data_IF_998437508999
#
_entry.id   IF_998437508999
#
_cell.length_a   1.000
_cell.length_b   1.000
_cell.length_c   1.000
_cell.angle_alpha   90.00
_cell.angle_beta   90.00
_cell.angle_gamma   90.00
#
_symmetry.space_group_name_H-M   'P 1'
#
loop_
_entity.id
_entity.type
_entity.pdbx_description
1 polymer ?
#
# COMPACT_ATOMS: atom_id res chain seq x y z
N UNK A 1 6.28 35.90 -0.73
CA UNK A 1 5.79 36.06 1.02
C UNK A 1 4.81 34.94 1.19
N UNK A 2 4.88 33.63 0.77
CA UNK A 2 3.57 32.67 1.19
C UNK A 2 4.36 31.46 0.49
N UNK A 3 5.26 30.15 1.09
CA UNK A 3 5.26 29.06 1.03
C UNK A 3 5.37 28.04 2.39
N UNK A 4 5.38 28.45 3.40
CA UNK A 4 5.05 28.28 4.79
C UNK A 4 3.78 27.84 4.80
N UNK A 5 2.40 27.75 4.42
CA UNK A 5 1.33 27.88 4.68
C UNK A 5 0.86 26.52 3.92
N UNK A 6 0.96 26.07 2.80
CA UNK A 6 1.11 24.77 1.99
C UNK A 6 1.55 23.75 2.91
N UNK A 7 3.22 24.20 3.73
CA UNK A 7 3.59 22.64 4.17
C UNK A 7 3.17 22.68 5.93
N UNK A 8 2.71 23.27 6.35
CA UNK A 8 1.90 23.73 7.66
C UNK A 8 0.21 22.56 7.44
N UNK A 9 -0.56 23.11 6.25
CA UNK A 9 -1.43 22.27 5.89
C UNK A 9 -1.14 20.98 5.76
N UNK A 10 -0.41 20.18 4.85
CA UNK A 10 -0.29 19.46 4.66
C UNK A 10 0.80 18.71 5.54
N UNK A 11 1.24 18.96 6.60
CA UNK A 11 1.19 18.67 8.30
C UNK A 11 0.38 17.98 8.65
N UNK A 12 -0.54 19.21 8.96
CA UNK A 12 -1.73 18.65 9.73
C UNK A 12 -2.39 17.62 9.03
N UNK A 13 -2.97 17.46 8.04
CA UNK A 13 -3.38 16.75 6.85
C UNK A 13 -2.28 15.31 7.37
N UNK A 14 -1.23 15.20 7.44
CA UNK A 14 -0.58 13.96 8.02
C UNK A 14 -1.19 13.36 9.50
N UNK A 15 -0.87 14.59 10.28
CA UNK A 15 -1.37 14.22 11.45
C UNK A 15 -2.41 13.81 11.61
N UNK A 16 -3.37 14.24 11.41
CA UNK A 16 -4.80 13.48 11.38
C UNK A 16 -4.95 12.33 10.39
N UNK A 17 -4.28 12.13 9.67
CA UNK A 17 -4.17 10.48 8.99
C UNK A 17 -3.65 9.36 9.45
N UNK A 18 -2.67 9.90 10.71
CA UNK A 18 -1.61 9.16 11.75
C UNK A 18 -3.26 8.84 12.89
N UNK A 19 -3.48 10.07 13.26
CA UNK A 19 -4.22 9.44 14.41
C UNK A 19 -5.67 8.53 13.73
N UNK A 20 -5.98 8.70 12.66
CA UNK A 20 -7.32 8.08 11.96
C UNK A 20 -6.72 6.27 12.16
N UNK A 21 -5.16 6.67 11.48
CA UNK A 21 -5.16 5.11 11.38
C UNK A 21 -4.42 4.25 12.28
N UNK A 22 -4.29 4.96 13.88
CA UNK A 22 -4.30 4.76 15.31
C UNK A 22 -5.54 3.93 15.80
N UNK A 23 -6.39 4.78 15.67
CA UNK A 23 -7.71 4.55 15.89
C UNK A 23 -8.39 3.37 15.08
N UNK A 24 -8.37 3.49 14.26
CA UNK A 24 -8.37 2.10 12.99
C UNK A 24 -7.97 0.93 13.27
N UNK A 25 -6.44 1.51 13.49
CA UNK A 25 -5.69 -0.32 14.20
C UNK A 25 -6.44 -0.86 15.53
N UNK A 26 -6.48 0.22 16.61
CA UNK A 26 -7.11 -0.02 18.04
C UNK A 26 -8.48 -0.81 17.79
N UNK A 27 -9.34 -0.58 16.63
CA UNK A 27 -10.71 -0.59 16.94
C UNK A 27 -10.86 -2.06 16.39
N UNK A 28 -10.20 -1.95 14.80
CA UNK A 28 -9.87 -2.92 13.97
C UNK A 28 -9.33 -4.14 14.54
N UNK A 29 -7.86 -4.29 14.98
CA UNK A 29 -7.16 -5.36 15.16
C UNK A 29 -7.24 -5.28 16.89
N UNK A 30 -6.65 -4.26 17.76
CA UNK A 30 -6.11 -4.49 19.21
C UNK A 30 -7.62 -5.16 20.20
N UNK A 31 -8.89 -4.23 19.72
CA UNK A 31 -10.03 -4.52 20.40
C UNK A 31 -10.65 -5.91 20.35
N UNK A 32 -10.67 -6.48 19.14
CA UNK A 32 -11.02 -7.79 18.61
C UNK A 32 -10.18 -8.69 19.19
N UNK A 33 -9.20 -8.55 19.30
CA UNK A 33 -7.75 -9.53 19.64
C UNK A 33 -7.85 -9.67 21.35
N UNK A 34 -8.21 -8.66 21.86
CA UNK A 34 -8.23 -8.65 23.36
C UNK A 34 -9.58 -9.07 23.92
N UNK A 35 -10.80 -9.00 23.40
CA UNK A 35 -12.30 -9.45 23.54
C UNK A 35 -12.00 -11.33 22.69
N UNK A 36 -11.35 -11.76 22.39
CA UNK A 36 -11.05 -13.16 22.00
C UNK A 36 -10.29 -13.51 22.98
N UNK A 37 -9.47 -13.24 23.52
CA UNK A 37 -8.47 -13.49 24.82
C UNK A 37 -8.85 -13.81 25.79
N UNK A 38 -10.03 -12.82 26.12
CA UNK A 38 -10.72 -12.29 27.51
C UNK A 38 -11.63 -13.60 27.47
N UNK A 39 -12.54 -13.78 26.29
CA UNK A 39 -13.39 -14.51 26.25
C UNK A 39 -13.18 -16.27 26.34
N UNK A 40 -11.47 -16.41 25.57
CA UNK A 40 -11.48 -17.65 25.83
C UNK A 40 -10.99 -17.49 27.22
N UNK A 41 -10.04 -17.00 28.08
CA UNK A 41 -9.86 -16.95 29.60
C UNK A 41 -11.23 -17.35 30.58
N UNK A 42 -12.29 -16.46 30.16
CA UNK A 42 -13.49 -16.74 30.91
C UNK A 42 -14.13 -17.91 30.43
N UNK A 43 -13.75 -18.50 29.42
CA UNK A 43 -14.61 -19.89 29.27
C UNK A 43 -13.72 -20.93 29.84
N UNK A 44 -12.56 -20.98 29.41
CA UNK A 44 -11.73 -21.86 30.26
C UNK A 44 -11.57 -22.10 31.85
N UNK A 45 -12.07 -20.90 32.09
CA UNK A 45 -12.36 -20.60 33.77
C UNK A 45 -14.06 -20.78 34.08
N UNK A 46 -14.68 -21.32 33.15
CA UNK A 46 -15.89 -21.75 33.47
C UNK A 46 -16.39 -23.19 33.37
N UNK A 47 -15.88 -24.01 32.44
CA UNK A 47 -15.30 -25.02 32.20
C UNK A 47 -14.81 -26.25 33.63
N UNK A 48 -13.90 -24.96 34.03
CA UNK A 48 -13.37 -25.90 35.67
C UNK A 48 -14.28 -25.47 36.69
N UNK A 49 -15.34 -24.99 36.45
CA UNK A 49 -16.16 -24.58 37.45
C UNK A 49 -17.60 -25.48 37.90
N UNK A 50 -18.37 -25.60 38.74
CA UNK A 50 -20.00 -26.16 38.71
C UNK A 50 -20.50 -25.59 37.60
N UNK A 51 -21.11 -26.66 37.33
CA UNK A 51 -22.17 -26.39 36.05
C UNK A 51 -23.47 -26.17 36.37
N UNK A 52 -23.83 -24.80 36.61
CA UNK A 52 -25.28 -24.76 37.09
C UNK A 52 -25.77 -24.25 35.37
N UNK A 53 -27.28 -23.71 35.40
CA UNK A 53 -27.78 -23.17 34.60
C UNK A 53 -27.37 -21.83 33.94
N UNK A 54 -26.95 -21.58 34.82
CA UNK A 54 -26.26 -19.75 34.72
C UNK A 54 -25.10 -19.59 34.28
N UNK A 55 -24.13 -20.11 34.14
CA UNK A 55 -22.96 -21.05 33.88
C UNK A 55 -22.80 -21.36 32.90
N UNK A 56 -23.64 -22.63 32.48
CA UNK A 56 -24.23 -22.85 30.94
C UNK A 56 -24.90 -22.15 30.29
N UNK A 57 -25.44 -21.07 30.69
CA UNK A 57 -25.83 -19.70 29.57
C UNK A 57 -25.03 -18.97 29.02
N UNK A 58 -23.98 -18.68 30.43
CA UNK A 58 -22.68 -17.58 30.12
C UNK A 58 -21.60 -18.19 28.96
N UNK A 59 -21.48 -19.92 29.42
CA UNK A 59 -20.41 -20.62 28.02
C UNK A 59 -21.33 -20.49 26.74
N UNK A 60 -22.29 -20.40 26.76
CA UNK A 60 -23.15 -20.71 25.28
C UNK A 60 -23.37 -19.18 24.78
N UNK A 61 -23.33 -18.09 25.86
CA UNK A 61 -23.19 -16.45 25.06
C UNK A 61 -21.14 -16.72 24.59
N UNK A 62 -20.59 -16.97 25.11
CA UNK A 62 -19.00 -16.70 25.06
C UNK A 62 -18.83 -17.33 23.88
N UNK A 63 -19.46 -18.55 23.69
CA UNK A 63 -19.32 -19.44 22.36
C UNK A 63 -19.61 -18.55 21.25
N UNK A 64 -21.19 -18.37 21.47
CA UNK A 64 -21.65 -17.10 20.32
C UNK A 64 -20.63 -15.99 19.52
N UNK A 65 -20.05 -15.14 20.94
CA UNK A 65 -19.35 -14.16 20.46
C UNK A 65 -18.07 -14.61 19.71
N UNK A 66 -17.75 -15.95 20.18
CA UNK A 66 -16.17 -16.26 20.10
C UNK A 66 -16.74 -16.87 18.02
N UNK A 67 -17.54 -17.32 17.90
CA UNK A 67 -17.74 -17.63 16.53
C UNK A 67 -18.27 -16.50 15.22
N UNK A 68 -19.09 -15.11 16.16
CA UNK A 68 -19.13 -14.04 15.82
C UNK A 68 -17.22 -13.61 15.25
N UNK A 69 -16.48 -13.44 16.62
CA UNK A 69 -15.01 -12.82 15.97
C UNK A 69 -14.58 -13.79 14.65
N UNK A 70 -14.39 -15.02 14.97
CA UNK A 70 -14.41 -15.94 13.82
C UNK A 70 -14.95 -15.69 12.19
N UNK A 71 -16.01 -14.90 12.19
CA UNK A 71 -17.01 -14.52 10.60
C UNK A 71 -16.08 -13.58 10.45
N UNK A 72 -16.11 -12.63 11.08
CA UNK A 72 -15.92 -11.24 11.36
C UNK A 72 -14.14 -11.63 10.33
N UNK A 73 -13.51 -12.28 11.17
CA UNK A 73 -11.99 -12.27 10.67
C UNK A 73 -12.00 -13.65 9.32
N UNK A 74 -12.66 -14.17 8.69
CA UNK A 74 -12.97 -14.82 7.73
C UNK A 74 -13.55 -14.19 6.43
N UNK A 75 -14.39 -12.70 6.81
CA UNK A 75 -14.64 -11.67 5.98
C UNK A 75 -13.27 -10.52 5.57
N UNK A 76 -12.73 -10.60 6.65
CA UNK A 76 -11.41 -9.58 6.66
C UNK A 76 -10.61 -10.68 5.60
N UNK A 77 -10.32 -11.83 5.69
CA UNK A 77 -9.36 -12.79 4.76
C UNK A 77 -9.68 -12.59 3.29
N UNK A 78 -11.40 -13.14 3.12
CA UNK A 78 -11.95 -12.40 1.79
C UNK A 78 -11.49 -11.36 0.79
N UNK A 79 -11.52 -10.50 1.96
CA UNK A 79 -11.50 -9.03 1.22
C UNK A 79 -9.84 -8.86 1.09
N UNK A 80 -9.26 -9.23 2.01
CA UNK A 80 -7.15 -9.44 1.66
C UNK A 80 -7.02 -10.02 0.20
N UNK A 81 -7.71 -11.30 0.26
CA UNK A 81 -7.29 -12.38 -0.89
C UNK A 81 -7.64 -12.44 -1.93
N UNK A 82 -8.83 -10.61 -2.44
CA UNK A 82 -9.52 -10.41 -3.98
C UNK A 82 -9.97 -11.96 -3.93
N UNK A 83 -11.03 -12.46 -3.01
CA UNK A 83 -11.74 -13.66 -3.51
C UNK A 83 -11.92 -13.85 -4.83
N UNK A 84 -11.77 -13.35 -6.22
CA UNK A 84 -11.68 -13.88 -7.34
C UNK A 84 -10.29 -14.65 -7.84
N UNK A 85 -8.88 -14.18 -7.33
CA UNK A 85 -7.54 -14.95 -7.06
C UNK A 85 -8.19 -16.26 -6.25
N UNK A 86 -8.66 -16.73 -5.39
CA UNK A 86 -9.11 -17.91 -4.42
C UNK A 86 -9.56 -18.25 -5.35
N UNK A 87 -11.06 -17.81 -6.11
CA UNK A 87 -12.05 -18.50 -6.89
C UNK A 87 -11.30 -19.36 -8.57
N UNK A 88 -10.24 -18.34 -9.01
CA UNK A 88 -9.83 -19.40 -9.72
C UNK A 88 -8.73 -19.95 -9.86
N UNK A 89 -8.18 -20.39 -8.65
CA UNK A 89 -7.16 -21.19 -7.75
C UNK A 89 -5.71 -20.73 -8.91
N UNK A 90 -5.11 -21.43 -8.62
CA UNK A 90 -3.93 -21.29 -10.29
C UNK A 90 -4.00 -21.74 -11.62
N UNK A 91 -5.30 -21.72 -12.11
CA UNK A 91 -5.39 -22.30 -13.20
C UNK A 91 -5.19 -20.69 -13.85
N UNK A 92 -4.75 -21.01 -14.92
CA UNK A 92 -4.61 -19.88 -15.86
C UNK A 92 -5.39 -19.16 -16.68
N UNK A 93 -7.17 -18.88 -15.79
CA UNK A 93 -8.08 -18.23 -15.97
C UNK A 93 -8.64 -17.33 -16.88
N UNK A 94 -8.95 -17.25 -18.00
CA UNK A 94 -9.71 -15.85 -18.38
C UNK A 94 -9.88 -14.62 -17.48
N UNK A 95 -9.61 -14.51 -15.80
CA UNK A 95 -9.55 -13.61 -15.06
C UNK A 95 -7.73 -13.29 -15.14
N UNK A 96 -6.71 -14.61 -15.03
CA UNK A 96 -5.84 -14.20 -15.05
C UNK A 96 -5.09 -13.63 -16.02
N UNK A 97 -5.69 -13.97 -17.82
CA UNK A 97 -5.02 -13.85 -18.74
C UNK A 97 -5.45 -12.05 -18.97
N UNK A 98 -6.59 -11.95 -18.82
CA UNK A 98 -7.41 -10.22 -18.50
C UNK A 98 -7.05 -9.49 -17.69
N UNK A 99 -6.36 -9.72 -16.53
CA UNK A 99 -5.42 -9.12 -15.80
C UNK A 99 -4.19 -8.65 -16.12
N UNK A 100 -3.44 -9.49 -16.70
CA UNK A 100 -2.10 -9.61 -17.31
C UNK A 100 -2.06 -8.65 -18.44
N UNK A 101 -2.97 -9.07 -19.58
CA UNK A 101 -3.56 -8.31 -20.36
C UNK A 101 -3.53 -6.66 -20.10
N UNK A 102 -4.08 -6.34 -19.17
CA UNK A 102 -4.54 -5.07 -18.25
C UNK A 102 -3.43 -4.33 -17.92
N UNK A 103 -2.77 -5.24 -16.98
CA UNK A 103 -1.43 -4.80 -16.77
C UNK A 103 -0.36 -4.78 -17.81
N UNK A 104 -0.26 -5.62 -18.83
CA UNK A 104 0.71 -5.31 -19.89
C UNK A 104 0.22 -4.20 -20.86
N UNK A 105 -1.03 -3.62 -21.08
CA UNK A 105 -1.13 -2.34 -21.24
C UNK A 105 -0.52 -1.15 -20.43
N UNK A 106 -0.99 -1.25 -19.35
CA UNK A 106 -1.03 0.04 -18.53
C UNK A 106 0.80 0.16 -18.10
N UNK A 107 1.70 -0.89 -17.97
CA UNK A 107 2.50 -0.73 -17.96
C UNK A 107 3.69 -0.32 -19.03
N UNK A 108 2.81 -0.87 -20.18
CA UNK A 108 3.78 -0.72 -22.09
C UNK A 108 4.10 1.03 -21.56
N UNK A 109 5.25 1.71 -21.86
CA UNK A 109 5.51 2.97 -22.18
C UNK A 109 5.47 3.01 -23.78
N UNK A 110 4.03 3.29 -24.11
CA UNK A 110 3.85 3.66 -25.89
C UNK A 110 4.45 5.00 -25.81
N UNK A 111 4.62 6.06 -24.96
CA UNK A 111 4.89 7.35 -25.73
C UNK A 111 5.73 7.97 -24.93
N UNK A 112 7.06 8.63 -24.68
CA UNK A 112 8.06 9.57 -23.88
C UNK A 112 7.95 11.20 -24.51
N UNK A 113 8.09 11.41 -23.49
CA UNK A 113 8.76 12.83 -23.87
C UNK A 113 9.78 13.24 -23.80
N UNK A 114 10.47 13.89 -24.70
CA UNK A 114 11.96 14.39 -24.94
C UNK A 114 12.15 15.42 -23.76
N UNK A 115 13.49 16.28 -23.76
CA UNK A 115 14.49 17.16 -23.30
C UNK A 115 13.69 18.33 -23.30
N UNK A 116 12.77 18.18 -24.62
CA UNK A 116 12.55 19.47 -25.46
C UNK A 116 11.31 19.54 -25.22
N UNK A 117 10.54 18.94 -24.11
CA UNK A 117 9.10 18.78 -24.08
C UNK A 117 8.06 18.34 -25.04
N UNK A 118 8.58 17.79 -26.28
CA UNK A 118 8.01 16.83 -27.04
C UNK A 118 7.95 15.59 -26.71
N UNK A 119 6.65 14.92 -27.36
CA UNK A 119 6.35 13.83 -26.68
C UNK A 119 7.00 12.64 -28.43
N UNK A 120 7.80 11.62 -27.96
CA UNK A 120 7.92 10.59 -29.13
C UNK A 120 7.08 9.23 -28.63
N UNK A 121 6.45 8.39 -29.73
CA UNK A 121 6.42 6.98 -30.08
C UNK A 121 7.33 6.15 -30.56
N UNK A 122 8.17 6.46 -31.13
CA UNK A 122 8.73 5.87 -31.68
C UNK A 122 9.72 4.84 -30.85
N UNK A 123 10.20 3.77 -31.13
CA UNK A 123 10.42 2.33 -30.68
C UNK A 123 12.50 2.76 -29.96
N UNK A 124 13.05 3.35 -31.03
CA UNK A 124 14.40 3.48 -31.12
C UNK A 124 14.47 4.68 -30.69
N UNK A 125 13.59 5.83 -30.71
CA UNK A 125 13.91 7.06 -29.62
C UNK A 125 13.59 7.13 -28.25
N UNK A 126 12.44 5.76 -27.77
CA UNK A 126 12.06 5.74 -26.75
C UNK A 126 13.19 5.01 -25.85
N UNK A 127 13.46 4.23 -26.33
CA UNK A 127 14.54 3.25 -25.95
C UNK A 127 16.03 4.27 -25.76
N UNK A 128 16.75 5.24 -26.64
CA UNK A 128 17.50 5.92 -26.54
C UNK A 128 17.43 6.86 -25.49
N UNK A 129 16.40 7.66 -25.65
CA UNK A 129 16.00 8.37 -24.07
C UNK A 129 15.96 7.75 -22.98
N UNK A 130 14.95 6.53 -23.00
CA UNK A 130 15.61 5.96 -21.58
C UNK A 130 16.56 5.47 -20.93
N UNK A 131 17.78 4.58 -22.15
CA UNK A 131 19.02 4.54 -21.59
C UNK A 131 19.80 5.85 -21.35
N UNK A 132 19.59 7.13 -21.64
CA UNK A 132 20.78 8.19 -21.62
C UNK A 132 19.93 8.68 -19.72
N UNK A 133 18.64 8.58 -19.58
CA UNK A 133 17.69 9.16 -18.53
C UNK A 133 18.72 8.22 -17.53
N UNK A 134 18.51 6.73 -17.60
CA UNK A 134 19.32 5.76 -16.39
C UNK A 134 20.55 6.08 -16.57
N UNK A 135 21.60 6.32 -17.57
CA UNK A 135 22.83 6.67 -17.33
C UNK A 135 23.31 7.79 -16.58
N UNK A 136 22.56 8.29 -16.63
CA UNK A 136 23.01 9.90 -16.37
C UNK A 136 22.14 10.01 -14.30
N UNK A 137 21.26 9.39 -14.48
CA UNK A 137 20.25 8.91 -13.03
C UNK A 137 21.46 8.31 -12.38
N UNK A 138 22.36 7.23 -12.64
CA UNK A 138 22.95 5.92 -11.95
C UNK A 138 24.53 7.07 -11.88
N UNK A 139 25.06 7.58 -13.09
CA UNK A 139 26.26 8.16 -13.08
C UNK A 139 26.16 9.34 -11.59
N UNK A 140 25.18 10.07 -11.96
CA UNK A 140 24.75 10.83 -10.66
C UNK A 140 24.44 10.52 -8.92
N UNK A 141 23.89 9.17 -8.84
CA UNK A 141 24.01 8.72 -7.72
C UNK A 141 25.44 8.27 -7.38
N UNK A 142 26.21 7.81 -8.48
CA UNK A 142 27.62 7.22 -7.73
C UNK A 142 28.61 8.40 -7.79
N UNK A 143 28.32 9.43 -8.42
CA UNK A 143 29.01 10.97 -7.74
C UNK A 143 29.04 11.08 -6.37
N UNK A 144 27.60 11.15 -6.30
CA UNK A 144 26.94 11.56 -4.77
C UNK A 144 27.83 10.63 -3.63
N UNK A 145 27.99 9.38 -3.91
CA UNK A 145 28.83 7.98 -3.30
C UNK A 145 30.18 8.37 -3.21
N UNK A 146 30.92 8.64 -4.03
CA UNK A 146 32.11 9.27 -4.01
C UNK A 146 32.57 10.63 -3.46
N UNK A 147 31.37 11.60 -3.22
CA UNK A 147 31.35 12.83 -2.37
C UNK A 147 31.76 12.47 -0.78
N UNK A 148 31.28 11.25 -0.32
CA UNK A 148 31.19 10.67 1.03
C UNK A 148 32.13 10.35 1.64
N UNK A 149 33.78 10.19 0.82
CA UNK A 149 34.72 10.15 0.95
C UNK A 149 35.61 11.01 1.51
N UNK A 150 35.26 12.36 0.70
CA UNK A 150 36.36 13.59 0.72
C UNK A 150 35.49 14.34 1.83
N UNK A 151 36.40 14.87 2.65
CA UNK A 151 35.87 15.55 4.00
C UNK A 151 36.13 17.23 3.18
N UNK A 152 35.06 17.85 3.40
CA UNK A 152 34.88 19.27 3.25
C UNK A 152 34.83 19.49 1.80
N UNK A 153 33.48 19.78 1.24
CA UNK A 153 33.43 20.69 0.39
C UNK A 153 32.19 21.33 0.99
N UNK A 154 32.18 22.66 1.30
CA UNK A 154 30.75 23.65 1.14
C UNK A 154 30.87 24.22 0.13
N UNK A 155 29.98 23.88 -0.36
CA UNK A 155 29.16 24.69 -1.72
C UNK A 155 28.03 25.48 -2.08
N UNK A 156 27.24 26.10 -2.68
CA UNK A 156 25.83 26.68 -2.06
C UNK A 156 24.69 26.75 -2.93
N UNK A 157 23.75 27.12 -2.11
CA UNK A 157 22.25 26.97 -2.61
C UNK A 157 22.29 27.24 -4.86
N UNK A 158 21.94 26.61 -5.43
CA UNK A 158 21.36 26.22 -6.52
C UNK A 158 20.09 25.75 -6.66
N UNK A 159 18.89 26.50 -6.99
CA UNK A 159 17.89 26.20 -7.40
C UNK A 159 17.86 25.20 -8.24
N UNK A 160 17.30 24.06 -8.70
CA UNK A 160 17.42 22.90 -10.19
C UNK A 160 15.16 22.56 -10.17
N UNK A 161 14.27 23.57 -10.98
CA UNK A 161 13.41 22.69 -10.67
C UNK A 161 12.71 21.48 -11.00
N UNK A 162 12.02 21.03 -10.40
CA UNK A 162 11.81 19.15 -10.11
C UNK A 162 10.94 19.19 -11.76
N UNK A 163 11.50 18.59 -12.85
CA UNK A 163 10.60 17.97 -13.92
C UNK A 163 9.86 17.25 -13.18
N UNK A 164 8.83 16.76 -13.31
CA UNK A 164 8.09 16.29 -13.13
C UNK A 164 7.61 15.11 -14.01
N UNK A 165 7.92 13.85 -13.55
CA UNK A 165 7.73 12.44 -14.47
C UNK A 165 6.36 12.03 -14.32
N UNK A 166 5.29 13.07 -15.68
CA UNK A 166 3.94 12.08 -15.83
C UNK A 166 3.88 11.24 -17.21
N UNK A 167 4.26 9.64 -16.92
CA UNK A 167 4.17 8.95 -17.69
C UNK A 167 2.43 9.31 -18.13
N UNK A 168 1.90 9.51 -19.09
CA UNK A 168 0.19 9.43 -19.35
C UNK A 168 -0.46 7.80 -20.06
N UNK A 169 -0.99 7.09 -19.39
CA UNK A 169 -1.56 6.14 -20.50
C UNK A 169 -2.87 6.04 -20.86
N UNK A 170 -3.28 6.28 -22.13
CA UNK A 170 -4.54 6.45 -22.51
C UNK A 170 -5.67 5.87 -22.05
N UNK A 171 -6.80 6.06 -21.64
CA UNK A 171 -7.85 4.81 -21.49
C UNK A 171 -8.43 4.84 -23.36
N UNK A 172 -8.68 4.40 -23.86
CA UNK A 172 -8.92 3.91 -25.18
C UNK A 172 -10.43 2.95 -24.83
N UNK A 173 -11.18 3.77 -24.32
CA UNK A 173 -12.76 2.73 -24.33
C UNK A 173 -12.94 1.58 -25.40
N UNK A 174 -13.93 0.67 -25.37
CA UNK A 174 -14.56 -0.23 -26.22
C UNK A 174 -15.63 -0.65 -25.42
#
# INVERSE_FOLDING_TARGET
MVDGDAHIRLWKKIQDCRVGLLQWNRVEFEQPRREIKQLEERYAHLEGSELDATTHQEMMNIKARLAENEVREMLRWQQRSKEHWLANGDGNTRFFHSQASAHKRFKTITKLKNSEGMWTNEIDEIQTLLLQHFRSTFAFLSARESCHRGRNCLSPNTGHHGDEFHAYTPLHGS
#
